data_IF_478836827209
#
_entry.id   IF_478836827209
#
_cell.length_a   1.000
_cell.length_b   1.000
_cell.length_c   1.000
_cell.angle_alpha   90.00
_cell.angle_beta   90.00
_cell.angle_gamma   90.00
#
_symmetry.space_group_name_H-M   'P 1'
#
loop_
_entity.id
_entity.type
_entity.pdbx_description
1 polymer ?
#
# COMPACT_ATOMS: atom_id res chain seq x y z
N UNK A 1 34.35 12.03 16.70
CA UNK A 1 33.56 11.46 17.67
C UNK A 1 32.78 11.41 16.60
N UNK A 2 32.70 9.81 16.07
CA UNK A 2 31.20 9.54 15.38
C UNK A 2 30.03 9.06 16.30
N UNK A 3 29.07 9.93 16.19
CA UNK A 3 27.74 9.16 17.03
C UNK A 3 27.17 8.30 16.22
N UNK A 4 27.22 6.90 16.82
CA UNK A 4 26.47 6.04 16.14
C UNK A 4 24.68 6.31 16.54
N UNK A 5 24.13 6.88 15.63
CA UNK A 5 22.60 7.00 15.61
C UNK A 5 22.03 5.97 14.96
N UNK A 6 21.68 4.53 16.71
CA UNK A 6 21.19 3.76 16.66
C UNK A 6 19.51 4.65 16.45
N UNK A 7 19.34 4.24 15.37
CA UNK A 7 17.92 4.35 14.81
C UNK A 7 17.16 3.26 15.65
N UNK A 8 16.42 3.95 17.04
CA UNK A 8 15.38 2.62 17.91
C UNK A 8 14.50 2.77 16.86
N UNK A 9 13.62 1.57 17.79
CA UNK A 9 11.98 1.53 17.13
C UNK A 9 10.72 2.59 17.41
N UNK A 10 11.67 3.26 18.37
CA UNK A 10 11.03 4.57 18.65
C UNK A 10 10.65 5.91 17.71
N UNK A 11 11.48 5.84 16.61
CA UNK A 11 11.39 6.77 15.42
C UNK A 11 10.08 6.38 14.54
N UNK A 12 10.19 5.13 14.45
CA UNK A 12 8.89 4.45 13.43
C UNK A 12 7.48 4.72 14.11
N UNK A 13 7.47 4.01 15.56
CA UNK A 13 6.23 4.23 16.17
C UNK A 13 6.36 5.91 16.17
N UNK A 14 6.61 7.07 16.49
CA UNK A 14 6.65 8.18 16.13
C UNK A 14 5.89 8.70 14.99
N UNK A 15 6.55 8.10 13.39
CA UNK A 15 6.25 8.09 12.00
C UNK A 15 4.24 8.01 12.45
N UNK A 16 4.35 6.77 12.74
CA UNK A 16 3.07 6.05 12.64
C UNK A 16 1.97 7.01 13.40
N UNK A 17 2.04 7.13 14.54
CA UNK A 17 1.23 8.27 15.70
C UNK A 17 1.34 9.61 14.95
N UNK A 18 2.34 10.17 13.91
CA UNK A 18 1.91 11.14 13.08
C UNK A 18 1.00 11.19 12.04
N UNK A 19 1.02 9.91 11.44
CA UNK A 19 0.17 9.45 9.96
C UNK A 19 -1.15 9.71 10.74
N UNK A 20 -1.25 9.12 12.07
CA UNK A 20 -2.82 8.62 12.46
C UNK A 20 -3.08 10.04 13.52
N UNK A 21 -2.52 10.56 13.95
CA UNK A 21 -2.42 12.52 13.96
C UNK A 21 -3.20 13.30 12.79
N UNK A 22 -2.26 13.02 11.19
CA UNK A 22 -2.66 13.94 10.52
C UNK A 22 -4.05 13.46 9.71
N UNK A 23 -4.32 11.94 9.70
CA UNK A 23 -6.09 11.57 9.55
C UNK A 23 -6.54 11.84 10.70
N UNK A 24 -6.30 12.50 11.40
CA UNK A 24 -7.61 12.68 12.50
C UNK A 24 -7.87 13.97 12.51
N UNK A 25 -6.40 15.04 12.10
CA UNK A 25 -6.77 16.32 11.96
C UNK A 25 -7.71 16.82 11.26
N UNK A 26 -8.25 15.97 10.11
CA UNK A 26 -9.63 16.18 9.54
C UNK A 26 -9.20 16.99 8.55
N UNK A 27 -7.79 16.82 7.92
CA UNK A 27 -7.69 17.68 6.73
C UNK A 27 -7.93 16.64 5.27
N UNK A 28 -8.48 17.18 4.46
CA UNK A 28 -8.61 16.14 3.64
C UNK A 28 -7.28 15.64 2.97
N UNK A 29 -6.81 14.02 3.34
CA UNK A 29 -5.80 13.96 3.40
C UNK A 29 -6.10 13.30 1.61
N UNK A 30 -4.99 13.44 0.58
CA UNK A 30 -4.97 12.80 -0.29
C UNK A 30 -4.95 11.22 -0.50
N UNK A 31 -5.30 10.80 -1.77
CA UNK A 31 -5.15 8.97 -1.58
C UNK A 31 -3.64 9.09 -1.68
N UNK A 32 -2.61 9.72 -2.00
CA UNK A 32 -1.01 9.85 -1.78
C UNK A 32 -0.66 9.73 -0.68
N UNK A 33 -1.22 10.38 0.86
CA UNK A 33 -1.17 10.37 1.87
C UNK A 33 -1.30 8.39 2.47
N UNK A 34 -2.76 8.75 2.39
CA UNK A 34 -3.10 7.02 2.45
C UNK A 34 -2.27 5.96 1.95
N UNK A 35 -1.38 6.25 0.67
CA UNK A 35 -0.88 5.52 -0.08
C UNK A 35 0.22 4.81 0.32
N UNK A 36 0.88 6.31 0.80
CA UNK A 36 2.44 6.32 1.62
C UNK A 36 2.73 5.96 3.29
N UNK A 37 1.47 6.50 3.89
CA UNK A 37 1.40 6.05 5.23
C UNK A 37 1.18 3.85 4.92
N UNK A 38 0.40 3.71 3.93
CA UNK A 38 0.64 1.91 3.72
C UNK A 38 1.88 1.56 3.69
N UNK A 39 2.42 2.63 2.74
CA UNK A 39 3.94 1.68 2.60
C UNK A 39 4.98 1.60 3.29
N UNK A 40 4.67 2.79 4.54
CA UNK A 40 5.39 2.90 5.95
C UNK A 40 4.88 1.75 6.38
N UNK A 41 3.77 1.51 6.66
CA UNK A 41 3.47 0.36 7.59
C UNK A 41 3.51 -1.49 7.24
N UNK A 42 3.85 -1.35 6.08
CA UNK A 42 4.32 -2.16 5.18
C UNK A 42 6.10 -2.44 5.25
N UNK A 43 6.89 -1.31 4.54
CA UNK A 43 7.87 -1.74 5.02
C UNK A 43 8.84 -2.07 6.40
N UNK A 44 8.05 -1.20 7.46
CA UNK A 44 8.36 -2.03 9.06
C UNK A 44 7.56 -3.05 9.69
N UNK A 45 7.06 -3.90 8.58
CA UNK A 45 6.39 -5.07 8.88
C UNK A 45 5.85 -5.36 10.13
N UNK A 46 5.68 -4.19 11.11
CA UNK A 46 4.65 -3.99 11.95
C UNK A 46 3.30 -4.35 11.72
N UNK A 47 2.37 -4.01 11.02
CA UNK A 47 1.33 -3.90 11.33
C UNK A 47 0.78 -3.98 9.57
N UNK A 48 0.84 -4.84 9.25
CA UNK A 48 0.14 -4.99 7.40
C UNK A 48 -1.31 -4.90 7.45
N UNK A 49 -1.84 -5.79 8.80
CA UNK A 49 -3.57 -5.26 9.05
C UNK A 49 -3.70 -3.59 8.81
N UNK A 50 -2.96 -2.98 9.38
CA UNK A 50 -3.23 -1.29 9.72
C UNK A 50 -2.70 -0.93 7.63
N UNK A 51 -1.61 -1.29 7.29
CA UNK A 51 -0.93 -0.78 6.36
C UNK A 51 -2.57 -1.29 5.06
N UNK A 52 -3.11 -2.58 5.20
CA UNK A 52 -4.53 -2.53 4.37
C UNK A 52 -5.15 -1.80 4.80
N UNK A 53 -5.69 -1.60 5.31
CA UNK A 53 -7.01 -0.15 5.93
C UNK A 53 -6.20 0.75 5.55
N UNK A 54 -5.02 1.36 5.45
CA UNK A 54 -4.46 2.61 4.53
C UNK A 54 -4.60 2.18 3.28
N UNK A 55 -4.60 1.08 2.45
CA UNK A 55 -3.90 1.50 1.18
C UNK A 55 -5.83 1.49 0.86
N UNK A 56 -6.57 0.71 1.35
CA UNK A 56 -8.14 0.62 0.91
C UNK A 56 -8.72 2.11 1.47
N UNK A 57 -8.54 2.83 2.47
CA UNK A 57 -8.71 4.45 2.33
C UNK A 57 -8.08 5.21 1.10
N UNK A 58 -7.13 4.98 0.38
CA UNK A 58 -6.46 5.21 -0.36
C UNK A 58 -7.29 4.95 -1.76
N UNK A 59 -7.89 3.44 -1.96
CA UNK A 59 -8.35 3.66 -3.04
C UNK A 59 -10.05 4.00 -3.08
N UNK A 60 -10.49 4.21 -2.19
CA UNK A 60 -11.60 4.59 -1.74
C UNK A 60 -11.98 5.97 -2.30
N UNK A 61 -10.43 7.22 -1.69
CA UNK A 61 -10.21 8.69 -2.23
C UNK A 61 -10.19 8.48 -3.77
N UNK A 62 -9.03 7.42 -4.33
CA UNK A 62 -8.99 7.68 -5.87
C UNK A 62 -8.54 5.86 -6.39
N UNK A 63 -10.12 5.16 -6.46
CA UNK A 63 -10.24 4.09 -7.17
C UNK A 63 -9.46 4.03 -8.67
N UNK A 64 -9.25 4.77 -9.47
CA UNK A 64 -9.04 5.04 -10.50
C UNK A 64 -7.48 4.71 -10.62
N UNK A 65 -6.55 4.88 -9.20
CA UNK A 65 -5.26 4.53 -9.58
C UNK A 65 -4.60 2.79 -8.95
N UNK A 66 -4.37 3.04 -10.46
CA UNK A 66 -3.84 0.78 -10.52
C UNK A 66 -2.48 0.41 -8.93
N UNK A 67 -1.77 1.64 -9.38
CA UNK A 67 -0.76 1.57 -8.56
C UNK A 67 -1.23 1.18 -7.01
N UNK A 68 -2.76 2.18 -6.61
CA UNK A 68 -3.09 1.68 -5.02
C UNK A 68 -3.23 0.26 -5.18
N UNK A 69 -4.06 -0.45 -5.93
CA UNK A 69 -4.70 -2.04 -6.20
C UNK A 69 -3.62 -2.46 -5.59
N UNK A 70 -2.50 -2.39 -6.90
CA UNK A 70 -1.30 -3.39 -6.44
C UNK A 70 -0.73 -3.33 -5.37
N UNK A 71 -0.27 -1.85 -4.79
CA UNK A 71 0.11 -2.34 -3.52
C UNK A 71 -0.53 -3.01 -2.81
N UNK A 72 -2.12 -2.88 -2.91
CA UNK A 72 -3.21 -3.78 -2.05
C UNK A 72 -2.56 -5.12 -2.09
N UNK A 73 -2.42 -5.40 -3.19
CA UNK A 73 -2.09 -6.94 -3.75
C UNK A 73 -0.76 -7.39 -2.67
N UNK A 74 0.26 -6.51 -2.43
CA UNK A 74 1.65 -7.02 -2.22
C UNK A 74 1.16 -6.97 -0.32
N UNK A 75 0.28 -5.75 -0.28
CA UNK A 75 0.10 -6.16 1.29
C UNK A 75 -0.58 -7.13 1.59
N UNK A 76 -1.48 -7.71 1.60
CA UNK A 76 -2.54 -8.88 1.30
C UNK A 76 -1.37 -10.34 0.96
N UNK A 77 -0.31 -10.13 0.24
CA UNK A 77 0.25 -10.98 -0.21
C UNK A 77 1.05 -11.91 0.93
N UNK A 78 1.65 -10.08 1.94
CA UNK A 78 2.42 -10.35 2.93
C UNK A 78 1.58 -10.95 4.33
N UNK A 79 0.46 -10.25 4.37
CA UNK A 79 -0.44 -10.81 5.07
C UNK A 79 -0.84 -12.28 5.27
N UNK A 80 -0.34 -12.97 4.01
CA UNK A 80 -0.88 -14.00 3.97
C UNK A 80 -2.41 -14.17 3.33
N UNK A 81 -3.09 -12.94 3.00
CA UNK A 81 -4.67 -13.16 2.48
C UNK A 81 -4.28 -13.30 0.45
N UNK A 82 -3.93 -14.40 0.41
CA UNK A 82 -3.53 -14.95 -0.95
C UNK A 82 -5.06 -14.48 -1.76
N UNK A 83 -6.24 -15.13 -1.12
CA UNK A 83 -7.42 -14.41 -1.89
C UNK A 83 -7.64 -13.03 -2.31
N UNK A 84 -7.69 -12.23 -1.39
CA UNK A 84 -7.73 -11.02 -1.31
C UNK A 84 -6.86 -10.11 -2.10
N UNK A 85 -5.57 -10.64 -2.27
CA UNK A 85 -4.18 -10.32 -2.93
C UNK A 85 -4.88 -10.29 -4.49
N UNK A 86 -5.06 -11.70 -5.01
CA UNK A 86 -5.63 -12.00 -6.33
C UNK A 86 -6.56 -11.11 -6.80
N UNK A 87 -7.80 -10.60 -5.99
CA UNK A 87 -8.99 -10.18 -6.18
C UNK A 87 -8.12 -8.44 -6.19
N UNK A 88 -7.29 -7.93 -5.59
CA UNK A 88 -6.66 -6.19 -5.68
C UNK A 88 -5.98 -6.59 -7.40
N UNK A 89 -4.81 -7.57 -7.19
CA UNK A 89 -4.22 -7.62 -8.49
C UNK A 89 -4.97 -7.67 -9.85
N UNK A 90 -6.06 -8.71 -9.66
CA UNK A 90 -6.83 -8.21 -10.93
C UNK A 90 -7.67 -7.14 -10.99
N UNK A 91 -7.95 -6.23 -10.25
CA UNK A 91 -8.69 -4.97 -9.61
C UNK A 91 -7.77 -3.89 -10.71
N UNK A 92 -6.30 -4.09 -10.13
CA UNK A 92 -5.16 -3.28 -10.53
C UNK A 92 -5.37 -3.43 -12.43
N UNK A 93 -5.06 -4.89 -12.85
CA UNK A 93 -4.75 -5.35 -13.98
C UNK A 93 -6.16 -4.87 -14.82
N UNK A 94 -7.74 -4.74 -14.44
CA UNK A 94 -8.49 -4.20 -14.78
C UNK A 94 -8.51 -2.64 -15.13
N UNK A 95 -8.23 -1.99 -14.57
CA UNK A 95 -7.92 -0.88 -14.67
C UNK A 95 -6.44 0.10 -15.31
N UNK A 96 -5.70 -0.61 -15.46
CA UNK A 96 -4.21 -0.59 -16.14
C UNK A 96 -5.24 -0.84 -17.82
N UNK A 97 -6.05 -1.81 -17.94
CA UNK A 97 -6.54 -2.11 -19.47
C UNK A 97 -7.53 -1.22 -20.09
N UNK A 98 -8.11 -0.82 -18.64
CA UNK A 98 -9.28 0.51 -19.20
C UNK A 98 -8.95 1.89 -18.98
N UNK A 99 -7.18 2.08 -18.57
CA UNK A 99 -6.79 3.38 -18.84
C UNK A 99 -6.16 2.89 -20.25
N UNK A 100 -6.06 4.57 -20.89
CA UNK A 100 -5.34 5.31 -22.21
C UNK A 100 -4.12 4.54 -22.67
N UNK A 101 -3.52 4.16 -21.95
CA UNK A 101 -1.69 3.80 -21.56
C UNK A 101 -2.03 2.34 -20.75
N UNK A 102 -2.25 1.30 -21.23
CA UNK A 102 -2.30 -0.18 -20.10
C UNK A 102 -0.56 0.08 -20.20
N UNK A 103 -0.08 0.10 -18.94
CA UNK A 103 1.22 -0.40 -18.53
C UNK A 103 1.37 -1.79 -18.86
N UNK A 104 1.47 -2.58 -19.39
CA UNK A 104 1.85 -4.02 -19.44
C UNK A 104 2.40 -4.31 -18.54
N UNK A 105 4.30 -3.71 -18.68
CA UNK A 105 4.65 -4.19 -17.43
C UNK A 105 4.19 -4.17 -15.88
N UNK A 106 3.52 -3.11 -15.61
CA UNK A 106 2.56 -3.21 -14.30
C UNK A 106 1.81 -4.47 -14.42
N UNK A 107 0.99 -4.65 -15.22
CA UNK A 107 0.14 -5.93 -15.53
C UNK A 107 0.65 -7.06 -15.35
N UNK A 108 1.67 -7.09 -16.06
CA UNK A 108 2.64 -8.46 -15.93
C UNK A 108 3.53 -8.46 -14.55
N UNK A 109 3.74 -7.68 -14.19
CA UNK A 109 4.13 -8.08 -12.48
C UNK A 109 3.07 -7.81 -11.98
N UNK A 110 1.39 -7.24 -11.55
CA UNK A 110 0.35 -7.94 -10.99
C UNK A 110 0.17 -9.37 -11.27
N UNK A 111 0.38 -9.73 -12.47
CA UNK A 111 0.07 -11.45 -13.16
C UNK A 111 0.95 -12.12 -11.96
N UNK A 112 2.38 -11.56 -12.09
CA UNK A 112 3.44 -12.74 -11.67
C UNK A 112 3.35 -12.27 -10.42
N UNK A 113 2.63 -11.59 -9.80
CA UNK A 113 2.00 -11.51 -8.50
C UNK A 113 1.24 -12.81 -7.71
N UNK A 114 0.08 -12.78 -8.73
CA UNK A 114 -0.92 -13.53 -8.82
C UNK A 114 -0.71 -15.02 -8.67
N UNK A 115 0.40 -15.16 -9.62
CA UNK A 115 0.59 -16.81 -10.01
C UNK A 115 1.37 -17.02 -8.88
N UNK A 116 2.62 -16.54 -8.01
CA UNK A 116 3.26 -16.57 -7.02
C UNK A 116 2.37 -16.80 -5.65
N UNK A 117 1.16 -16.30 -5.65
CA UNK A 117 0.00 -16.43 -4.60
C UNK A 117 -0.76 -17.73 -5.13
N UNK A 118 -0.64 -18.17 -6.20
CA UNK A 118 -1.41 -19.79 -6.16
C UNK A 118 -1.00 -20.74 -5.87
#
# INVERSE_FOLDING_TARGET
TRVPVKMTTNDVEKVMQGIDAAVKSGKDQDANFYYNAAGFYFDQNKDLAQASKWIDQAIEKNSKAYFMQYKKAQILAKLGDKKEAIAAAEKSIELLKAGPNPDESAIANSRALIDSLR
#
